data_IF_628667733579
#
_entry.id   IF_628667733579
#
_cell.length_a   1.000
_cell.length_b   1.000
_cell.length_c   1.000
_cell.angle_alpha   90.00
_cell.angle_beta   90.00
_cell.angle_gamma   90.00
#
_symmetry.space_group_name_H-M   'P 1'
#
loop_
_entity.id
_entity.type
_entity.pdbx_description
1 polymer ?
#
# COMPACT_ATOMS: atom_id res chain seq x y z
N UNK A 1 9.81 -14.88 -11.10
CA UNK A 1 10.35 -13.92 -10.20
C UNK A 1 9.38 -12.96 -9.64
N UNK A 2 9.19 -12.72 -8.23
CA UNK A 2 8.55 -11.66 -8.13
C UNK A 2 9.26 -10.92 -6.96
N UNK A 3 8.98 -9.62 -6.61
CA UNK A 3 9.77 -8.89 -5.63
C UNK A 3 8.84 -8.36 -4.45
N UNK A 4 9.37 -8.46 -3.28
CA UNK A 4 8.71 -7.16 -2.13
C UNK A 4 9.47 -6.34 -2.06
N UNK A 5 9.58 -5.24 -2.59
CA UNK A 5 10.34 -3.99 -2.68
C UNK A 5 10.40 -3.68 -1.20
N UNK A 6 11.30 -3.41 -0.54
CA UNK A 6 12.04 -2.33 0.38
C UNK A 6 11.90 -0.79 0.32
N UNK A 7 11.50 0.16 0.98
CA UNK A 7 12.21 1.44 1.14
C UNK A 7 12.26 1.93 2.42
N UNK A 8 13.41 2.53 2.73
CA UNK A 8 13.74 2.73 4.00
C UNK A 8 13.74 4.34 4.49
N UNK A 9 13.32 4.79 5.24
CA UNK A 9 12.80 6.29 5.85
C UNK A 9 14.00 6.67 6.87
N UNK A 10 14.67 7.13 6.98
CA UNK A 10 15.76 7.23 7.91
C UNK A 10 15.01 8.98 8.49
N UNK A 11 15.77 9.05 9.74
CA UNK A 11 15.41 10.02 10.78
C UNK A 11 15.17 11.61 10.10
N UNK A 12 16.06 11.76 8.86
CA UNK A 12 16.87 13.02 8.63
C UNK A 12 16.30 13.12 7.43
N UNK A 13 14.80 12.02 6.70
CA UNK A 13 15.20 12.56 5.53
C UNK A 13 13.34 13.11 5.31
N UNK A 14 13.30 14.02 4.42
CA UNK A 14 12.53 15.26 3.61
C UNK A 14 10.91 13.98 3.39
N UNK A 15 10.06 14.12 4.65
CA UNK A 15 8.83 13.12 4.82
C UNK A 15 8.16 13.76 3.85
N UNK A 16 8.26 14.74 3.16
CA UNK A 16 6.99 15.28 2.12
C UNK A 16 7.45 14.65 0.78
N UNK A 17 8.92 14.50 0.72
CA UNK A 17 9.18 14.12 -0.87
C UNK A 17 9.22 12.42 -0.61
N UNK A 18 9.70 11.86 0.81
CA UNK A 18 9.53 10.08 1.31
C UNK A 18 8.10 10.11 0.68
N UNK A 19 7.28 10.64 1.29
CA UNK A 19 5.90 10.61 0.99
C UNK A 19 5.57 10.54 -0.45
N UNK A 20 5.18 11.41 -1.53
CA UNK A 20 4.90 11.49 -2.43
C UNK A 20 6.12 10.12 -3.50
N UNK A 21 6.82 9.91 -2.75
CA UNK A 21 7.68 8.92 -3.87
C UNK A 21 7.43 7.63 -3.33
N UNK A 22 6.70 6.97 -2.14
CA UNK A 22 6.14 6.13 -1.80
C UNK A 22 4.89 5.82 -2.53
N UNK A 23 3.75 7.28 -3.38
CA UNK A 23 2.40 7.24 -3.62
C UNK A 23 3.09 6.63 -5.00
N UNK A 24 3.94 7.30 -5.53
CA UNK A 24 4.28 7.25 -7.20
C UNK A 24 4.53 5.86 -7.31
N UNK A 25 5.62 5.66 -6.23
CA UNK A 25 6.39 4.26 -6.31
C UNK A 25 5.23 2.80 -6.05
N UNK A 26 4.41 2.81 -4.81
CA UNK A 26 3.83 1.62 -4.85
C UNK A 26 2.18 1.85 -4.94
N UNK A 27 1.86 2.62 -5.55
CA UNK A 27 0.42 2.52 -6.11
C UNK A 27 0.15 3.01 -7.63
N UNK A 28 1.28 3.04 -8.08
CA UNK A 28 1.31 3.13 -9.52
C UNK A 28 1.03 2.37 -10.24
N UNK A 29 0.26 2.22 -11.39
CA UNK A 29 -0.29 0.31 -11.78
C UNK A 29 -0.72 -0.21 -10.80
N UNK A 30 -1.83 0.46 -9.99
CA UNK A 30 -2.31 -0.18 -8.72
C UNK A 30 -1.44 -1.35 -8.03
N UNK A 31 -0.64 -0.75 -8.30
CA UNK A 31 0.72 -1.73 -7.41
C UNK A 31 1.10 -3.15 -7.79
N UNK A 32 0.86 -3.36 -9.07
CA UNK A 32 1.12 -4.22 -9.92
C UNK A 32 2.46 -4.05 -11.12
N UNK A 33 3.68 -3.40 -10.36
CA UNK A 33 4.85 -3.57 -10.99
C UNK A 33 5.73 -3.74 -9.78
N UNK A 34 6.73 -5.05 -10.48
CA UNK A 34 7.73 -5.89 -10.01
C UNK A 34 8.50 -4.95 -9.31
N UNK A 35 8.75 -3.03 -9.42
CA UNK A 35 9.36 -2.82 -8.40
C UNK A 35 8.63 -1.57 -7.49
N UNK A 36 7.27 -2.51 -7.47
CA UNK A 36 6.31 -2.11 -6.39
C UNK A 36 6.99 -1.64 -5.05
N UNK A 37 6.80 -0.03 -4.49
CA UNK A 37 6.67 -0.27 -2.53
C UNK A 37 6.39 -0.82 -2.30
N UNK A 38 6.29 -1.94 -1.56
CA UNK A 38 5.58 -3.00 -0.58
C UNK A 38 5.81 -2.73 0.66
N UNK A 39 7.12 -2.63 1.10
CA UNK A 39 7.38 -2.58 2.63
C UNK A 39 7.61 -1.20 2.57
N UNK A 40 7.79 -0.15 4.07
CA UNK A 40 8.36 0.63 4.29
C UNK A 40 8.72 0.17 5.83
N UNK A 41 10.06 0.78 5.92
CA UNK A 41 10.87 0.92 7.40
C UNK A 41 11.27 2.18 7.78
N UNK A 42 10.40 2.57 9.01
CA UNK A 42 10.38 4.15 9.04
C UNK A 42 11.36 3.97 10.16
N UNK A 43 12.07 4.84 10.32
CA UNK A 43 12.76 5.39 11.56
C UNK A 43 12.08 5.43 13.04
N UNK A 44 12.19 4.89 13.78
CA UNK A 44 11.33 5.13 15.01
C UNK A 44 10.67 6.71 15.30
N UNK A 45 11.51 7.32 15.00
CA UNK A 45 11.36 9.06 15.72
C UNK A 45 10.40 9.52 14.66
N UNK A 46 10.38 9.03 13.54
CA UNK A 46 9.15 9.54 12.52
C UNK A 46 8.28 8.52 12.18
N UNK A 47 8.24 7.31 12.83
CA UNK A 47 6.90 6.69 12.25
C UNK A 47 5.65 6.88 12.13
N UNK A 48 5.55 7.45 12.84
CA UNK A 48 3.79 8.26 13.65
C UNK A 48 4.11 9.14 12.09
N UNK A 49 4.43 10.01 12.38
CA UNK A 49 4.28 11.26 11.43
C UNK A 49 4.57 11.22 10.35
N UNK A 50 5.03 10.07 9.66
CA UNK A 50 5.40 9.62 8.53
C UNK A 50 3.89 8.82 8.02
N UNK A 51 3.67 7.62 8.67
CA UNK A 51 2.84 6.81 8.65
C UNK A 51 1.18 8.01 8.41
N UNK A 52 1.28 8.85 9.26
CA UNK A 52 0.01 9.89 8.99
C UNK A 52 -0.26 10.78 7.80
N UNK A 53 1.00 11.11 7.24
CA UNK A 53 1.18 11.93 5.87
C UNK A 53 1.21 10.53 4.73
N UNK A 54 1.54 9.76 4.60
CA UNK A 54 1.38 8.77 4.11
C UNK A 54 -0.10 8.58 3.45
N UNK A 55 -0.73 8.15 5.11
CA UNK A 55 -2.43 8.05 4.70
C UNK A 55 -2.73 9.11 4.41
N UNK A 56 -2.78 10.15 4.96
CA UNK A 56 -3.56 11.60 4.12
C UNK A 56 -3.38 11.24 2.43
N UNK A 57 -2.00 11.08 2.08
CA UNK A 57 -2.29 11.15 0.74
C UNK A 57 -2.76 10.45 -0.31
N UNK A 58 -2.23 8.81 0.70
CA UNK A 58 -2.87 7.62 -0.47
C UNK A 58 -4.37 8.32 -0.14
N UNK A 59 -5.24 8.66 0.79
CA UNK A 59 -6.44 9.02 0.93
C UNK A 59 -7.07 9.83 -0.02
N UNK A 60 -6.27 10.58 -0.73
CA UNK A 60 -6.54 11.44 -1.71
C UNK A 60 -6.84 10.64 -3.26
N UNK A 61 -6.08 9.82 -3.25
CA UNK A 61 -6.69 9.01 -4.76
C UNK A 61 -7.38 8.48 -4.48
N UNK A 62 -8.04 8.71 -6.09
CA UNK A 62 -9.23 8.44 -6.67
C UNK A 62 -9.35 7.19 -7.49
N UNK A 63 -10.31 6.07 -6.63
CA UNK A 63 -10.78 4.41 -7.45
C UNK A 63 -11.81 5.12 -8.57
N UNK A 64 -11.29 4.33 -9.65
CA UNK A 64 -12.53 4.46 -10.52
C UNK A 64 -12.52 3.91 -12.11
N UNK A 65 -13.03 4.35 -12.94
CA UNK A 65 -12.97 3.48 -14.51
C UNK A 65 -11.24 4.18 -15.13
N UNK A 66 -10.86 3.03 -15.53
CA UNK A 66 -9.11 3.43 -16.10
C UNK A 66 -9.12 4.12 -17.40
N UNK A 67 -10.35 4.63 -17.81
CA UNK A 67 -10.53 5.42 -18.72
C UNK A 67 -10.51 6.63 -18.29
N UNK A 68 -11.62 7.27 -17.45
CA UNK A 68 -11.20 8.47 -16.70
C UNK A 68 -9.76 9.19 -16.22
N UNK A 69 -9.65 10.14 -16.57
CA UNK A 69 -8.38 10.64 -16.58
C UNK A 69 -7.97 11.32 -15.34
N UNK A 70 -8.99 11.46 -14.41
CA UNK A 70 -8.93 11.42 -13.36
C UNK A 70 -8.75 10.30 -12.08
N UNK A 71 -8.95 9.42 -12.43
CA UNK A 71 -8.50 7.73 -11.87
C UNK A 71 -6.96 7.75 -11.36
N UNK A 72 -6.96 7.53 -10.01
CA UNK A 72 -5.48 7.24 -9.89
C UNK A 72 -5.20 5.55 -9.97
N UNK A 73 -6.36 4.88 -8.84
CA UNK A 73 -6.42 3.45 -8.82
C UNK A 73 -7.96 2.91 -9.50
N UNK A 74 -7.57 2.21 -10.13
CA UNK A 74 -8.65 1.28 -10.89
C UNK A 74 -8.55 -0.77 -10.64
N UNK A 75 -9.60 -1.27 -10.98
CA UNK A 75 -9.69 -2.89 -10.91
C UNK A 75 -8.35 -3.32 -10.86
N UNK A 76 -7.55 -4.48 -10.34
CA UNK A 76 -6.53 -5.76 -10.32
C UNK A 76 -7.31 -6.13 -11.94
N UNK A 77 -5.88 -6.87 -11.92
CA UNK A 77 -5.94 -7.36 -13.87
C UNK A 77 -6.81 -8.41 -13.83
N UNK A 78 -7.38 -8.86 -13.09
CA UNK A 78 -8.09 -10.21 -12.20
C UNK A 78 -8.86 -10.23 -10.94
N UNK A 79 -10.24 -11.15 -10.97
CA UNK A 79 -10.51 -11.40 -10.12
C UNK A 79 -10.07 -12.13 -8.56
N UNK A 80 -8.63 -13.02 -9.86
CA UNK A 80 -8.09 -13.97 -8.82
C UNK A 80 -6.82 -13.22 -7.85
N UNK A 81 -6.37 -11.89 -8.74
CA UNK A 81 -5.32 -10.99 -7.87
C UNK A 81 -6.51 -10.42 -6.97
N UNK A 82 -7.56 -9.66 -7.18
CA UNK A 82 -8.64 -9.02 -6.09
C UNK A 82 -8.42 -10.33 -4.74
N UNK A 83 -9.01 -11.43 -5.45
CA UNK A 83 -9.31 -12.27 -3.85
C UNK A 83 -8.29 -12.86 -3.63
N UNK A 84 -6.99 -12.35 -3.72
CA UNK A 84 -5.55 -12.62 -3.07
C UNK A 84 -5.31 -11.47 -2.21
N UNK A 85 -5.57 -10.36 -2.73
CA UNK A 85 -5.02 -8.81 -2.05
C UNK A 85 -5.70 -8.98 -1.11
N UNK A 86 -7.09 -9.08 -1.01
CA UNK A 86 -8.01 -8.89 -0.22
C UNK A 86 -7.65 -10.10 0.95
N UNK A 87 -7.63 -11.05 0.72
CA UNK A 87 -7.22 -12.56 1.57
C UNK A 87 -5.51 -12.11 2.36
N UNK A 88 -4.58 -11.33 1.68
CA UNK A 88 -3.80 -10.62 2.75
C UNK A 88 -3.80 -9.75 3.28
N UNK A 89 -4.54 -8.61 3.17
CA UNK A 89 -5.19 -7.37 3.80
C UNK A 89 -6.27 -8.48 5.53
N UNK A 90 -6.58 -9.17 5.24
CA UNK A 90 -7.68 -9.64 6.09
C UNK A 90 -6.44 -10.73 6.90
N UNK A 91 -5.77 -11.19 6.33
CA UNK A 91 -4.85 -12.19 7.33
C UNK A 91 -4.03 -11.41 8.45
N UNK A 92 -3.61 -10.43 7.78
CA UNK A 92 -2.69 -8.98 8.40
C UNK A 92 -3.82 -8.38 9.28
N UNK A 93 -4.77 -7.94 8.94
CA UNK A 93 -5.80 -7.46 10.64
C UNK A 93 -5.87 -8.78 11.50
N UNK A 94 -6.33 -10.15 10.68
CA UNK A 94 -6.15 -11.13 11.91
C UNK A 94 -4.66 -11.40 12.59
N UNK A 95 -3.84 -10.88 12.53
CA UNK A 95 -2.74 -10.89 12.85
C UNK A 95 -2.32 -9.86 13.86
N UNK A 96 -3.24 -8.67 14.06
CA UNK A 96 -2.95 -7.54 14.86
C UNK A 96 -3.04 -6.41 14.06
N UNK A 97 -2.29 -6.29 12.72
CA UNK A 97 -2.17 -5.57 11.90
C UNK A 97 -3.39 -4.26 11.77
N UNK A 98 -3.54 -3.25 11.43
CA UNK A 98 -3.99 -2.53 11.28
C UNK A 98 -4.39 -1.16 9.86
N UNK A 99 -5.14 -1.12 9.44
CA UNK A 99 -5.52 -0.37 8.11
C UNK A 99 -5.68 0.88 8.75
N UNK A 100 -4.66 1.78 8.20
CA UNK A 100 -5.03 3.73 8.78
C UNK A 100 -6.01 3.93 7.83
N UNK A 101 -5.58 3.67 6.56
CA UNK A 101 -6.54 4.04 5.40
C UNK A 101 -7.14 2.91 4.64
N UNK A 102 -7.63 3.23 3.80
CA UNK A 102 -8.73 2.09 2.87
C UNK A 102 -8.66 0.80 2.77
N UNK A 103 -8.11 -0.43 1.64
CA UNK A 103 -8.14 -1.88 1.99
C UNK A 103 -10.09 -2.35 1.84
N UNK A 104 -10.95 -2.10 1.32
CA UNK A 104 -11.72 -1.78 1.03
C UNK A 104 -12.29 -2.71 -0.74
N UNK A 105 -12.87 -3.62 -0.52
CA UNK A 105 -13.38 -3.71 -1.94
C UNK A 105 -14.60 -3.08 -2.30
N UNK A 106 -15.04 -2.32 -3.13
CA UNK A 106 -15.73 -1.35 -3.70
C UNK A 106 -16.65 -1.95 -4.90
N UNK A 107 -18.24 -1.62 -5.23
CA UNK A 107 -18.87 -2.23 -5.85
C UNK A 107 -18.73 -2.56 -7.52
N UNK A 108 -17.36 -1.61 -7.69
CA UNK A 108 -17.24 -1.39 -9.13
C UNK A 108 -15.46 -2.36 -9.26
N UNK A 109 -15.42 -3.46 -8.58
CA UNK A 109 -14.55 -4.45 -8.17
C UNK A 109 -13.09 -3.47 -7.64
N UNK A 110 -13.28 -1.94 -7.61
CA UNK A 110 -11.72 -1.18 -6.59
C UNK A 110 -11.48 -1.77 -5.82
N UNK A 111 -10.03 -1.80 -5.56
CA UNK A 111 -10.02 -2.22 -3.70
C UNK A 111 -9.42 -0.49 -3.44
N UNK A 112 -9.67 0.11 -2.41
CA UNK A 112 -9.27 1.66 -2.49
C UNK A 112 -7.95 1.52 -1.52
N UNK A 113 -7.15 2.36 -1.97
CA UNK A 113 -5.46 2.09 -1.53
C UNK A 113 -5.11 2.32 -0.29
N UNK A 114 -4.45 1.37 0.30
CA UNK A 114 -4.38 1.08 1.53
C UNK A 114 -2.91 1.35 1.90
N UNK A 115 -3.06 1.93 3.36
CA UNK A 115 -1.81 1.85 4.27
C UNK A 115 -1.73 0.84 5.25
N UNK A 116 -1.08 -0.34 6.04
CA UNK A 116 -1.01 -1.08 6.86
C UNK A 116 -0.21 -0.80 7.71
N UNK A 117 -0.52 -0.64 9.37
CA UNK A 117 0.45 -0.18 10.18
C UNK A 117 0.19 -1.65 11.20
N UNK A 118 1.60 -1.70 11.97
CA UNK A 118 1.24 -2.97 13.29
C UNK A 118 1.94 -4.27 12.66
N UNK A 119 2.64 -4.06 11.13
CA UNK A 119 2.81 -5.36 10.65
C UNK A 119 4.35 -6.04 11.71
N UNK A 120 4.13 -7.43 10.85
CA UNK A 120 5.88 -8.20 11.75
C UNK A 120 6.11 -8.48 10.79
N UNK A 121 7.87 -9.00 10.53
CA UNK A 121 8.10 -9.86 9.65
C UNK A 121 7.80 -11.19 9.27
N UNK A 122 6.86 -11.62 10.03
CA UNK A 122 6.28 -13.06 9.43
C UNK A 122 4.40 -12.89 9.32
N UNK A 123 4.10 -11.89 9.23
CA UNK A 123 3.03 -11.62 8.26
C UNK A 123 3.12 -11.59 6.63
N UNK A 124 2.06 -12.48 6.12
CA UNK A 124 2.00 -12.53 4.79
C UNK A 124 2.43 -11.21 3.93
N UNK A 125 1.89 -9.85 4.22
CA UNK A 125 1.98 -9.03 3.78
C UNK A 125 3.43 -8.38 3.73
N UNK A 126 4.52 -9.19 4.72
CA UNK A 126 6.09 -8.68 4.89
C UNK A 126 6.71 -9.86 3.75
N UNK A 127 5.89 -10.79 3.91
CA UNK A 127 6.94 -11.79 3.25
C UNK A 127 6.19 -12.12 1.71
N UNK A 128 5.56 -12.35 1.42
CA UNK A 128 4.64 -12.50 -0.50
C UNK A 128 4.79 -11.31 -0.80
N UNK A 129 4.70 -11.04 -2.14
CA UNK A 129 4.33 -10.01 -3.14
C UNK A 129 2.83 -9.81 -2.93
N UNK A 130 2.60 -8.23 -2.82
CA UNK A 130 1.51 -8.07 -2.33
C UNK A 130 0.59 -8.05 -4.18
N UNK A 131 0.97 -7.45 -4.80
CA UNK A 131 0.94 -7.01 -6.40
C UNK A 131 -0.13 -6.06 -6.00
N UNK A 132 -0.59 -5.35 -5.41
CA UNK A 132 -1.54 -4.71 -5.32
C UNK A 132 -1.96 -3.38 -4.80
N UNK A 133 -2.49 -2.83 -4.47
CA UNK A 133 -2.97 -1.17 -4.08
C UNK A 133 -2.08 -0.95 -2.41
N UNK A 134 -1.52 -1.60 -1.70
CA UNK A 134 -1.56 -1.47 -0.34
C UNK A 134 0.18 -1.64 -0.20
N UNK A 135 0.48 -0.24 1.00
CA UNK A 135 1.85 -0.61 1.09
C UNK A 135 1.73 -1.04 3.07
N UNK A 136 3.02 -2.10 3.68
CA UNK A 136 2.99 -1.90 5.41
C UNK A 136 4.24 -1.21 5.66
N UNK A 137 4.14 -0.91 6.70
CA UNK A 137 4.88 0.55 7.19
C UNK A 137 5.42 -0.66 8.72
N UNK A 138 6.41 -0.62 9.06
CA UNK A 138 7.15 -1.12 9.78
C UNK A 138 8.16 -0.51 10.74
#
# INVERSE_FOLDING_TARGET
LGNNSPLIVEADADLERAVLRVVAGGYYAVGQACIAVQRIYAHRSIYEEFARRLAEQVGTLRTGDPRDAATDISTLNSEQATRRVMAVLRDAQQQGAHLLVGGELLPDGCITPAVVLGVTPSMQICQAELFGPAVAIA
#
